data_IF_664280073804
#
_entry.id   IF_664280073804
#
_cell.length_a   1.000
_cell.length_b   1.000
_cell.length_c   1.000
_cell.angle_alpha   90.00
_cell.angle_beta   90.00
_cell.angle_gamma   90.00
#
_symmetry.space_group_name_H-M   'P 1'
#
loop_
_entity.id
_entity.type
_entity.pdbx_description
1 polymer ?
#
# COMPACT_ATOMS: atom_id res chain seq x y z
N UNK A 1 -26.20 46.00 8.30
CA UNK A 1 -25.96 46.85 8.98
C UNK A 1 -25.02 45.93 9.88
N UNK A 2 -24.45 46.51 10.76
CA UNK A 2 -23.02 46.71 11.88
C UNK A 2 -22.71 44.62 11.98
N UNK A 3 -21.47 45.17 12.44
CA UNK A 3 -20.34 45.63 13.03
C UNK A 3 -19.31 44.29 13.24
N UNK A 4 -18.06 45.36 12.28
CA UNK A 4 -16.66 45.73 12.94
C UNK A 4 -16.53 44.79 14.43
N UNK A 5 -15.83 43.65 14.35
CA UNK A 5 -14.91 43.93 15.73
C UNK A 5 -13.47 42.79 15.20
N UNK A 6 -12.35 44.33 15.03
CA UNK A 6 -11.29 44.06 14.74
C UNK A 6 -10.43 44.31 16.57
N UNK A 7 -9.84 43.03 16.80
CA UNK A 7 -9.28 42.84 18.11
C UNK A 7 -7.83 42.49 17.24
N UNK A 8 -6.75 43.79 17.72
CA UNK A 8 -5.62 43.43 17.82
C UNK A 8 -5.21 42.65 19.04
N UNK A 9 -4.51 41.82 18.98
CA UNK A 9 -3.84 41.50 20.03
C UNK A 9 -1.56 41.55 19.37
N UNK A 10 -1.32 42.31 19.88
CA UNK A 10 -0.36 42.71 19.25
C UNK A 10 0.47 42.32 21.12
N UNK A 11 1.09 40.84 21.04
CA UNK A 11 1.42 41.16 22.52
C UNK A 11 3.21 40.61 21.33
N UNK A 12 4.50 41.21 21.42
CA UNK A 12 5.77 40.50 21.06
C UNK A 12 6.21 39.75 21.97
N UNK A 13 6.90 39.49 21.97
CA UNK A 13 8.02 38.34 23.15
C UNK A 13 9.39 37.83 22.33
N UNK A 14 10.37 38.52 22.13
CA UNK A 14 11.41 38.23 21.74
C UNK A 14 12.09 37.08 22.67
N UNK A 15 13.15 37.08 21.59
CA UNK A 15 14.58 36.11 21.77
C UNK A 15 14.96 35.29 22.66
N UNK A 16 15.51 33.75 22.37
CA UNK A 16 16.28 33.02 23.00
C UNK A 16 16.79 32.51 21.75
N UNK A 17 18.28 33.33 21.09
CA UNK A 17 18.56 33.10 20.44
C UNK A 17 19.88 31.66 21.24
N UNK A 18 19.17 30.20 21.08
CA UNK A 18 19.94 29.32 21.11
C UNK A 18 20.80 28.23 20.46
N UNK A 19 22.13 28.78 19.86
CA UNK A 19 22.60 27.65 19.28
C UNK A 19 22.80 26.97 19.66
N UNK A 20 22.67 25.50 19.78
CA UNK A 20 23.50 24.79 19.26
C UNK A 20 23.77 23.82 18.51
N UNK A 21 24.98 24.07 17.74
CA UNK A 21 25.35 23.03 16.80
C UNK A 21 25.35 21.94 17.13
N UNK A 22 24.33 20.59 16.93
CA UNK A 22 24.95 19.73 17.30
C UNK A 22 25.04 19.30 15.83
N UNK A 23 26.38 19.13 15.08
CA UNK A 23 26.36 18.19 13.74
C UNK A 23 26.25 17.09 14.23
N UNK A 24 25.44 16.51 14.24
CA UNK A 24 25.17 14.85 14.59
C UNK A 24 26.12 14.23 12.47
N UNK A 25 26.80 14.10 12.64
CA UNK A 25 27.45 13.76 11.12
C UNK A 25 26.73 12.38 11.09
N UNK A 26 25.31 11.76 11.10
CA UNK A 26 24.70 11.03 11.10
C UNK A 26 25.05 10.27 9.67
N UNK A 27 25.42 9.16 9.65
CA UNK A 27 25.80 8.02 8.59
C UNK A 27 24.45 8.32 7.80
N UNK A 28 25.00 8.14 6.72
CA UNK A 28 23.13 7.36 5.70
C UNK A 28 23.23 6.11 6.37
N UNK A 29 21.71 6.69 7.51
CA UNK A 29 21.22 5.45 7.98
C UNK A 29 20.34 5.06 6.82
N UNK A 30 20.58 3.52 6.45
CA UNK A 30 19.83 2.92 5.87
C UNK A 30 18.61 3.58 5.95
N UNK A 31 17.90 3.85 5.47
CA UNK A 31 16.43 4.42 5.56
C UNK A 31 15.80 2.74 5.31
N UNK A 32 15.89 2.13 6.46
CA UNK A 32 14.62 1.27 7.18
C UNK A 32 13.19 1.39 6.71
N UNK A 33 12.67 1.55 5.52
CA UNK A 33 11.32 2.08 5.24
C UNK A 33 10.69 0.93 6.04
N UNK A 34 10.37 1.63 7.40
CA UNK A 34 9.64 1.67 8.19
C UNK A 34 8.17 1.24 7.79
N UNK A 35 7.82 -0.30 7.19
CA UNK A 35 6.72 -0.35 6.57
C UNK A 35 5.31 -0.33 7.79
N UNK A 36 4.33 0.68 7.25
CA UNK A 36 3.08 0.73 7.98
C UNK A 36 2.96 -0.49 8.86
N UNK A 37 2.74 -0.66 9.74
CA UNK A 37 1.84 -2.18 10.50
C UNK A 37 1.00 -2.59 10.07
N UNK A 38 -0.14 -1.27 9.42
CA UNK A 38 -1.49 -1.76 8.31
C UNK A 38 -0.61 -2.81 7.14
N UNK A 39 0.10 -2.58 6.94
CA UNK A 39 0.24 -2.87 5.12
C UNK A 39 1.37 -4.47 5.58
N UNK A 40 1.82 -4.61 6.74
CA UNK A 40 2.23 -5.84 7.25
C UNK A 40 1.78 -6.62 7.46
N UNK A 41 0.37 -6.36 7.84
CA UNK A 41 -0.44 -7.44 8.26
C UNK A 41 -1.63 -7.54 7.11
N UNK A 42 -1.76 -7.11 6.20
CA UNK A 42 -2.19 -6.83 5.36
C UNK A 42 -1.43 -8.13 3.98
N UNK A 43 0.13 -7.81 3.89
CA UNK A 43 0.70 -8.70 3.24
C UNK A 43 0.58 -10.04 4.03
N UNK A 44 0.83 -10.24 5.00
CA UNK A 44 0.99 -11.52 5.49
C UNK A 44 -0.73 -11.97 5.88
N UNK A 45 -1.90 -11.78 5.20
CA UNK A 45 -2.87 -12.39 5.23
C UNK A 45 -2.88 -13.01 3.86
N UNK A 46 -2.48 -11.36 3.00
CA UNK A 46 -2.54 -11.58 1.25
C UNK A 46 -1.35 -13.74 0.74
N UNK A 47 -0.07 -13.51 1.45
CA UNK A 47 0.23 -14.24 1.37
C UNK A 47 -0.01 -15.82 1.94
N UNK A 48 -0.50 -15.58 2.45
CA UNK A 48 -1.13 -17.14 3.33
C UNK A 48 -2.71 -17.02 3.21
N UNK A 49 -3.05 -16.37 2.71
CA UNK A 49 -4.81 -16.41 2.46
C UNK A 49 -4.87 -17.23 0.86
N UNK A 50 -3.94 -16.35 0.33
CA UNK A 50 -4.01 -16.48 -1.40
C UNK A 50 -3.03 -17.73 -1.75
N UNK A 51 -2.50 -18.43 -0.95
CA UNK A 51 -1.49 -19.48 -0.93
C UNK A 51 -0.96 -19.13 -1.91
N UNK A 52 -0.14 -18.36 -2.17
CA UNK A 52 1.30 -17.59 -2.57
C UNK A 52 2.38 -18.31 -2.76
N UNK A 53 2.59 -19.03 -4.29
CA UNK A 53 3.85 -20.45 -4.41
C UNK A 53 5.00 -19.43 -5.45
N UNK A 54 4.63 -18.62 -6.26
CA UNK A 54 5.52 -18.62 -7.13
C UNK A 54 6.22 -16.65 -6.61
N UNK A 55 7.51 -16.46 -7.12
CA UNK A 55 7.93 -15.10 -6.77
C UNK A 55 7.41 -14.13 -8.03
N UNK A 56 6.57 -14.30 -8.82
CA UNK A 56 6.17 -13.53 -9.80
C UNK A 56 4.55 -12.93 -9.23
N UNK A 57 3.46 -14.31 -8.39
CA UNK A 57 2.55 -13.50 -7.83
C UNK A 57 3.12 -13.09 -6.20
N UNK A 58 4.64 -13.60 -5.93
CA UNK A 58 4.52 -12.49 -4.49
C UNK A 58 5.00 -10.89 -5.05
N UNK A 59 5.52 -10.60 -5.89
CA UNK A 59 5.82 -9.35 -6.89
C UNK A 59 4.50 -8.56 -7.02
N UNK A 60 3.76 -8.71 -7.94
CA UNK A 60 2.55 -8.24 -7.79
C UNK A 60 1.77 -8.24 -6.34
N UNK A 61 1.95 -9.11 -5.55
CA UNK A 61 0.96 -8.49 -4.24
C UNK A 61 2.14 -7.32 -3.93
N UNK A 62 3.30 -7.41 -3.98
CA UNK A 62 4.54 -6.05 -3.16
C UNK A 62 4.12 -4.77 -3.97
N UNK A 63 3.84 -4.95 -5.01
CA UNK A 63 3.30 -3.86 -6.28
C UNK A 63 1.75 -2.93 -5.85
N UNK A 64 1.61 -3.93 -5.67
CA UNK A 64 -0.09 -3.96 -4.86
C UNK A 64 -0.37 -3.19 -3.55
N UNK A 65 0.61 -3.42 -2.28
CA UNK A 65 0.74 -3.18 -1.06
C UNK A 65 1.69 -1.82 -0.92
N UNK A 66 2.87 -1.38 -2.39
CA UNK A 66 3.35 -0.26 -2.05
C UNK A 66 2.65 0.81 -2.73
N UNK A 67 1.35 0.45 -3.70
CA UNK A 67 0.59 1.44 -4.14
C UNK A 67 -0.34 1.42 -2.91
N UNK A 68 -1.35 0.88 -2.16
CA UNK A 68 -1.76 1.18 -1.31
C UNK A 68 -0.96 2.19 -0.34
N UNK A 69 -0.36 1.98 0.20
CA UNK A 69 0.67 2.66 0.97
C UNK A 69 1.13 4.28 0.25
N UNK A 70 1.04 4.38 -1.01
CA UNK A 70 0.97 5.90 -1.89
C UNK A 70 -0.35 5.89 -1.73
N UNK A 71 -1.50 5.34 -1.66
CA UNK A 71 -2.75 5.76 -1.60
C UNK A 71 -3.47 6.00 -2.97
N UNK A 72 -2.21 5.35 -4.36
CA UNK A 72 -3.21 4.85 -5.45
C UNK A 72 -4.15 4.22 -5.30
N UNK A 73 -3.94 3.09 -4.52
CA UNK A 73 -4.97 1.93 -4.37
C UNK A 73 -5.43 1.87 -3.15
N UNK A 74 -6.88 2.51 -2.97
CA UNK A 74 -7.51 2.34 -1.63
C UNK A 74 -7.86 0.51 -1.04
N UNK A 75 -6.88 0.71 0.41
CA UNK A 75 -7.24 -0.86 0.82
C UNK A 75 -8.80 -1.28 0.72
N UNK A 76 -9.17 -0.58 1.26
CA UNK A 76 -10.83 -1.63 0.88
C UNK A 76 -10.82 -2.02 0.02
N UNK A 77 -10.69 -1.54 -1.15
CA UNK A 77 -10.67 -2.29 -2.75
C UNK A 77 -9.46 -3.61 -2.45
N UNK A 78 -8.24 -3.70 -2.00
CA UNK A 78 -7.79 -5.09 -2.17
C UNK A 78 -8.53 -6.00 -0.79
N UNK A 79 -8.80 -5.36 0.21
CA UNK A 79 -9.53 -5.70 1.16
C UNK A 79 -11.02 -6.96 1.00
N UNK A 80 -11.52 -6.21 0.12
CA UNK A 80 -12.53 -6.60 -0.44
C UNK A 80 -12.74 -7.93 -1.51
N UNK A 81 -11.65 -7.52 -2.20
CA UNK A 81 -11.10 -8.52 -3.31
C UNK A 81 -10.89 -10.07 -2.72
N UNK A 82 -9.70 -9.81 -1.70
CA UNK A 82 -9.31 -10.37 -0.78
C UNK A 82 -10.72 -11.35 -0.21
N UNK A 83 -11.48 -10.77 0.44
CA UNK A 83 -12.50 -11.17 1.44
C UNK A 83 -13.17 -11.97 0.18
N UNK A 84 -14.06 -11.52 -0.85
CA UNK A 84 -14.44 -12.23 -1.90
C UNK A 84 -13.69 -13.64 -2.19
N UNK A 85 -12.61 -13.56 -2.03
CA UNK A 85 -12.10 -15.04 -3.01
C UNK A 85 -12.13 -16.14 -1.47
N UNK A 86 -11.53 -15.32 -0.32
CA UNK A 86 -11.92 -16.23 1.14
C UNK A 86 -13.34 -16.46 1.12
N UNK A 87 -14.35 -16.13 0.86
CA UNK A 87 -15.21 -16.61 0.68
C UNK A 87 -16.31 -17.53 -0.43
N UNK A 88 -15.58 -17.09 -1.45
CA UNK A 88 -16.12 -17.75 -2.88
C UNK A 88 -15.45 -19.18 -3.22
N UNK A 89 -13.81 -19.22 -2.92
CA UNK A 89 -12.75 -19.49 -3.39
C UNK A 89 -11.63 -20.21 -2.85
N UNK A 90 -11.92 -20.26 -1.11
CA UNK A 90 -10.58 -20.74 -0.29
C UNK A 90 -10.42 -22.20 -0.75
N UNK A 91 -11.18 -23.21 -1.52
CA UNK A 91 -10.89 -24.52 -1.67
C UNK A 91 -10.15 -24.67 -2.72
N UNK A 92 -9.74 -23.15 -3.48
CA UNK A 92 -9.29 -23.80 -4.76
C UNK A 92 -7.69 -23.60 -4.62
N UNK A 93 -7.73 -24.70 -6.04
CA UNK A 93 -5.95 -24.73 -5.78
C UNK A 93 -5.40 -23.29 -6.20
N UNK A 94 -5.80 -22.59 -6.91
CA UNK A 94 -5.34 -21.15 -7.05
C UNK A 94 -6.11 -20.02 -6.84
N UNK A 95 -6.40 -19.61 -5.58
CA UNK A 95 -7.21 -18.46 -5.10
C UNK A 95 -6.53 -17.24 -5.36
N UNK A 96 -5.06 -16.89 -5.66
CA UNK A 96 -4.49 -15.80 -6.44
C UNK A 96 -5.11 -15.32 -7.42
N UNK A 97 -5.07 -16.48 -8.49
CA UNK A 97 -5.82 -16.24 -9.74
C UNK A 97 -7.01 -15.57 -9.37
N UNK A 98 -8.16 -15.74 -8.98
CA UNK A 98 -9.15 -15.03 -8.61
C UNK A 98 -8.94 -13.97 -8.24
N UNK A 99 -8.27 -13.81 -7.34
CA UNK A 99 -7.79 -12.31 -6.34
C UNK A 99 -7.61 -11.28 -7.33
N UNK A 100 -6.75 -11.54 -8.86
CA UNK A 100 -5.95 -10.65 -9.10
C UNK A 100 -7.01 -10.46 -10.44
N UNK A 101 -7.62 -11.34 -10.70
CA UNK A 101 -9.05 -11.09 -11.54
C UNK A 101 -10.18 -10.00 -10.80
N UNK A 102 -10.36 -10.46 -9.74
CA UNK A 102 -11.72 -9.64 -9.20
C UNK A 102 -10.76 -8.25 -8.60
N UNK A 103 -9.64 -8.39 -8.36
CA UNK A 103 -8.86 -6.55 -8.07
C UNK A 103 -9.02 -6.01 -9.40
N UNK A 104 -8.78 -6.62 -10.54
CA UNK A 104 -9.00 -5.90 -11.76
C UNK A 104 -10.25 -5.16 -11.59
N UNK A 105 -11.03 -6.52 -11.92
CA UNK A 105 -12.54 -5.79 -12.44
C UNK A 105 -12.87 -4.60 -11.40
N UNK A 106 -12.50 -4.50 -9.91
CA UNK A 106 -13.06 -3.78 -9.21
C UNK A 106 -12.23 -2.55 -9.79
N UNK A 107 -10.80 -2.75 -9.47
CA UNK A 107 -10.19 -1.62 -9.75
C UNK A 107 -10.62 -0.81 -11.03
N UNK A 108 -10.99 -1.78 -11.86
CA UNK A 108 -11.56 -0.85 -13.47
C UNK A 108 -12.92 -0.36 -13.21
N UNK A 109 -13.35 -0.66 -12.39
CA UNK A 109 -14.75 -0.06 -12.11
C UNK A 109 -14.89 1.37 -11.10
N UNK A 110 -13.58 1.46 -10.55
CA UNK A 110 -13.28 2.50 -9.46
C UNK A 110 -12.50 3.30 -9.82
N UNK A 111 -11.69 3.50 -11.17
CA UNK A 111 -11.02 3.69 -12.19
C UNK A 111 -9.58 3.90 -11.30
N UNK A 112 -9.61 2.74 -10.82
CA UNK A 112 -7.95 2.51 -9.94
C UNK A 112 -7.25 1.62 -11.13
N UNK A 113 -5.89 2.21 -11.55
CA UNK A 113 -4.96 1.70 -12.11
C UNK A 113 -4.36 0.06 -11.22
N UNK A 114 -4.69 -1.17 -11.89
CA UNK A 114 -3.63 -2.39 -11.24
C UNK A 114 -2.50 -2.47 -11.96
N UNK A 115 -1.81 -3.36 -11.11
CA UNK A 115 -0.30 -3.19 -11.55
C UNK A 115 -0.55 -4.33 -12.68
N UNK A 116 0.23 -4.58 -13.71
CA UNK A 116 -0.35 -5.63 -14.37
C UNK A 116 0.39 -6.83 -14.26
N UNK A 117 -0.22 -7.76 -14.42
CA UNK A 117 0.31 -9.40 -13.90
C UNK A 117 0.48 -10.28 -15.28
N UNK A 118 1.53 -10.90 -15.60
CA UNK A 118 1.87 -11.79 -16.50
C UNK A 118 2.03 -13.60 -16.01
N UNK A 119 0.83 -14.17 -16.35
CA UNK A 119 1.13 -15.20 -16.41
C UNK A 119 2.20 -16.16 -16.34
N UNK A 120 3.20 -16.77 -15.98
CA UNK A 120 4.28 -17.50 -16.39
C UNK A 120 3.77 -18.52 -17.51
N UNK A 121 3.51 -18.46 -18.60
CA UNK A 121 3.35 -19.03 -19.38
C UNK A 121 4.73 -20.56 -19.53
N UNK A 122 3.78 -21.78 -19.39
CA UNK A 122 4.62 -22.84 -19.28
C UNK A 122 4.96 -22.92 -20.66
N UNK A 123 6.46 -22.77 -21.16
CA UNK A 123 7.27 -22.95 -22.33
C UNK A 123 6.83 -24.40 -22.45
N UNK A 124 5.82 -24.86 -23.42
CA UNK A 124 6.06 -26.35 -23.73
C UNK A 124 6.53 -26.22 -24.81
N UNK A 125 8.25 -26.90 -24.42
CA UNK A 125 9.58 -27.03 -24.98
C UNK A 125 9.08 -28.51 -25.39
N UNK A 126 8.53 -28.55 -27.35
CA UNK A 126 8.30 -29.29 -27.88
C UNK A 126 9.45 -30.57 -28.18
N UNK A 127 10.14 -31.14 -26.83
CA UNK A 127 11.43 -31.90 -27.40
C UNK A 127 10.51 -33.08 -28.48
#
# INVERSE_FOLDING_TARGET
MWSRFRIYFLIGFAMVVGMTASQWAGNPAIAVQQEDPRTADLRDRLISGLKIRTTSERKFIEQVLQRVESNEIPQKLVDSAFLWVRSNKANHDYPFFYFERVLRIRGKRAGVAIPPFTYPTKSLKND
#
